data_IF_172038818475
#
_entry.id   IF_172038818475
#
_cell.length_a   1.000
_cell.length_b   1.000
_cell.length_c   1.000
_cell.angle_alpha   90.00
_cell.angle_beta   90.00
_cell.angle_gamma   90.00
#
_symmetry.space_group_name_H-M   'P 1'
#
loop_
_entity.id
_entity.type
_entity.pdbx_description
1 polymer ?
#
# COMPACT_ATOMS: atom_id res chain seq x y z
N UNK A 1 -5.23 5.38 -11.72
CA UNK A 1 -5.14 4.71 -11.03
C UNK A 1 -3.15 4.01 -11.05
N UNK A 2 -2.97 4.34 -12.11
CA UNK A 2 -1.49 4.41 -12.84
C UNK A 2 -0.14 5.19 -12.95
N UNK A 3 -0.72 6.52 -12.69
CA UNK A 3 -0.38 8.30 -12.71
C UNK A 3 0.72 8.44 -11.88
N UNK A 4 1.23 7.40 -10.79
CA UNK A 4 2.39 8.24 -9.63
C UNK A 4 3.31 7.24 -9.78
N UNK A 5 3.38 6.02 -9.95
CA UNK A 5 4.60 4.88 -9.57
C UNK A 5 4.76 4.65 -10.84
N UNK A 6 3.80 4.37 -12.01
CA UNK A 6 4.68 4.29 -13.81
C UNK A 6 5.48 4.72 -13.88
N UNK A 7 5.21 6.47 -14.26
CA UNK A 7 6.51 7.61 -14.28
C UNK A 7 7.61 7.30 -13.82
N UNK A 8 7.62 7.01 -12.69
CA UNK A 8 8.88 6.88 -12.21
C UNK A 8 9.90 5.73 -11.99
N UNK A 9 9.31 4.51 -12.37
CA UNK A 9 9.68 3.37 -13.15
C UNK A 9 10.36 3.43 -14.09
N UNK A 10 9.17 3.73 -15.31
CA UNK A 10 9.95 4.19 -16.36
C UNK A 10 10.96 4.75 -16.98
N UNK A 11 10.89 6.37 -15.76
CA UNK A 11 12.26 6.78 -16.02
C UNK A 11 13.24 6.65 -15.31
N UNK A 12 13.37 5.38 -14.67
CA UNK A 12 14.25 5.19 -13.70
C UNK A 12 14.62 3.59 -14.55
N UNK A 13 14.14 3.46 -16.22
CA UNK A 13 14.29 2.03 -16.80
C UNK A 13 14.15 1.07 -16.41
N UNK A 14 13.35 0.45 -15.18
CA UNK A 14 12.99 -0.29 -14.34
C UNK A 14 12.17 -0.97 -15.20
N UNK A 15 12.31 -2.57 -15.46
CA UNK A 15 11.57 -3.52 -16.34
C UNK A 15 10.36 -4.08 -15.01
N UNK A 16 9.40 -3.75 -14.49
CA UNK A 16 7.99 -3.87 -14.38
C UNK A 16 6.70 -4.74 -14.89
N UNK A 17 5.79 -5.48 -13.52
CA UNK A 17 4.82 -6.00 -13.82
C UNK A 17 3.82 -5.25 -12.61
N UNK A 18 3.03 -4.65 -13.12
CA UNK A 18 1.43 -4.56 -12.03
C UNK A 18 0.75 -5.42 -11.96
N UNK A 19 0.31 -5.89 -10.68
CA UNK A 19 -0.89 -6.86 -10.46
C UNK A 19 -2.05 -6.72 -9.91
N UNK A 20 -2.91 -6.01 -9.91
CA UNK A 20 -4.50 -5.58 -9.24
C UNK A 20 -4.89 -7.04 -9.12
N UNK A 21 -5.16 -6.81 -7.57
CA UNK A 21 -5.68 -8.24 -7.19
C UNK A 21 -7.21 -7.69 -6.81
N UNK A 22 -8.34 -8.15 -6.89
CA UNK A 22 -9.66 -8.04 -6.22
C UNK A 22 -9.65 -9.37 -5.55
N UNK A 23 -10.57 -9.14 -4.56
CA UNK A 23 -9.99 -9.64 -3.01
C UNK A 23 -11.92 -9.52 -2.49
N UNK A 24 -12.08 -10.80 -1.67
CA UNK A 24 -12.72 -10.58 -1.02
C UNK A 24 -12.39 -10.34 0.72
N UNK A 25 -13.07 -9.55 1.10
CA UNK A 25 -12.75 -8.98 2.83
C UNK A 25 -13.27 -9.48 3.63
N UNK A 26 -14.47 -10.47 3.48
CA UNK A 26 -14.94 -11.34 4.41
C UNK A 26 -13.93 -12.62 4.80
N UNK A 27 -13.10 -12.88 3.49
CA UNK A 27 -12.39 -14.33 3.06
C UNK A 27 -10.92 -14.43 3.52
N UNK A 28 -10.12 -13.28 3.21
CA UNK A 28 -9.44 -13.32 2.82
C UNK A 28 -8.82 -11.85 3.58
N UNK A 29 -7.16 -12.08 3.59
CA UNK A 29 -6.53 -10.75 4.23
C UNK A 29 -5.61 -10.30 3.11
N UNK A 30 -4.91 -9.14 2.69
CA UNK A 30 -4.08 -8.10 2.22
C UNK A 30 -2.79 -8.88 2.64
N UNK A 31 -2.47 -9.32 3.75
CA UNK A 31 -1.16 -9.73 3.86
C UNK A 31 -0.94 -11.46 3.55
N UNK A 32 -2.54 -12.02 3.64
CA UNK A 32 -2.42 -13.83 3.02
C UNK A 32 -2.05 -13.83 1.34
N UNK A 33 -2.92 -12.49 0.79
CA UNK A 33 -2.58 -12.63 -0.91
C UNK A 33 -1.21 -11.99 -1.16
N UNK A 34 -0.67 -11.17 -0.07
CA UNK A 34 1.20 -10.95 -0.31
C UNK A 34 1.54 -11.94 -0.34
N UNK A 35 1.24 -13.09 0.96
CA UNK A 35 1.90 -14.11 0.98
C UNK A 35 1.66 -15.34 -0.07
N UNK A 36 0.90 -15.86 -0.66
CA UNK A 36 0.38 -16.53 -1.73
C UNK A 36 1.32 -15.81 -2.97
N UNK A 37 1.14 -14.50 -3.36
CA UNK A 37 1.48 -13.99 -4.85
C UNK A 37 3.23 -14.12 -4.84
N UNK A 38 3.67 -13.54 -3.16
CA UNK A 38 5.21 -13.90 -3.35
C UNK A 38 5.58 -15.57 -3.34
N UNK A 39 4.50 -16.94 -3.39
CA UNK A 39 5.09 -17.90 -3.78
C UNK A 39 4.94 -18.25 -4.97
N UNK A 40 3.90 -17.47 -5.73
CA UNK A 40 3.86 -17.74 -7.40
C UNK A 40 4.51 -17.07 -8.18
N UNK A 41 5.77 -16.10 -7.70
CA UNK A 41 6.30 -15.77 -8.31
C UNK A 41 7.72 -15.90 -7.76
N UNK A 42 7.88 -17.08 -8.40
CA UNK A 42 9.58 -18.17 -8.31
C UNK A 42 10.08 -17.17 -8.44
N UNK A 43 11.18 -16.05 -9.25
CA UNK A 43 11.90 -15.53 -9.54
C UNK A 43 12.08 -14.19 -7.97
N UNK A 44 10.89 -13.89 -7.51
CA UNK A 44 10.99 -13.23 -6.48
C UNK A 44 12.02 -13.65 -4.98
N UNK A 45 12.75 -12.48 -4.93
CA UNK A 45 14.48 -12.51 -4.65
C UNK A 45 13.43 -11.90 -2.83
N UNK A 46 12.52 -10.70 -2.95
CA UNK A 46 12.24 -10.09 -1.46
C UNK A 46 11.10 -9.73 -1.66
N UNK A 47 9.91 -10.03 -0.73
CA UNK A 47 9.02 -8.73 -0.41
C UNK A 47 8.98 -7.33 0.26
N UNK A 48 9.02 -6.63 -0.75
CA UNK A 48 8.88 -5.07 0.61
C UNK A 48 7.75 -4.33 0.72
N UNK A 49 7.50 -4.24 1.92
CA UNK A 49 6.23 -3.30 2.03
C UNK A 49 6.94 -2.43 2.98
N UNK A 50 6.01 -0.99 2.94
CA UNK A 50 5.97 0.26 3.61
C UNK A 50 4.95 -0.02 5.12
N UNK A 51 5.82 0.12 5.98
CA UNK A 51 5.58 0.44 7.43
C UNK A 51 4.42 1.27 7.46
N UNK A 52 2.77 1.56 7.39
CA UNK A 52 2.23 2.29 8.03
C UNK A 52 1.90 2.61 9.43
N UNK A 53 2.58 3.23 10.25
CA UNK A 53 2.54 3.52 11.57
C UNK A 53 1.42 5.04 11.61
N UNK A 54 0.23 5.19 12.16
CA UNK A 54 -0.53 6.11 12.48
C UNK A 54 -0.23 6.32 14.13
N UNK A 55 0.08 7.60 14.60
CA UNK A 55 -0.33 8.18 15.69
C UNK A 55 0.99 7.08 16.39
N UNK A 56 0.52 8.09 18.21
CA UNK A 56 2.00 8.28 19.61
C UNK A 56 2.36 7.17 19.88
N UNK A 57 2.22 5.79 19.46
CA UNK A 57 2.19 4.57 19.86
C UNK A 57 3.62 3.91 18.84
N UNK A 58 3.69 4.47 17.97
CA UNK A 58 4.21 4.69 16.81
C UNK A 58 5.76 3.44 16.34
N UNK A 59 6.63 3.16 17.64
CA UNK A 59 7.57 2.91 17.78
C UNK A 59 7.74 1.44 17.90
N UNK A 60 6.50 0.65 17.97
CA UNK A 60 6.36 -0.49 18.19
C UNK A 60 5.85 -1.33 17.07
N UNK A 61 4.32 -0.09 16.16
CA UNK A 61 3.35 -0.96 15.06
C UNK A 61 4.23 -0.88 13.87
N UNK A 62 4.54 -1.98 13.11
CA UNK A 62 4.77 -1.91 11.99
C UNK A 62 3.94 -1.90 11.00
N UNK A 63 2.71 -2.47 11.18
CA UNK A 63 1.47 -2.60 10.74
C UNK A 63 0.90 -3.78 10.21
N UNK A 64 -0.50 -4.26 10.47
CA UNK A 64 -0.89 -5.67 10.36
C UNK A 64 -0.49 -6.42 9.11
N UNK A 65 -0.45 -5.49 8.03
CA UNK A 65 -0.37 -6.20 6.68
C UNK A 65 1.67 -6.72 6.75
N UNK A 66 2.38 -5.59 7.29
CA UNK A 66 3.58 -6.25 7.73
C UNK A 66 3.63 -7.11 8.66
N UNK A 67 3.02 -7.19 9.50
CA UNK A 67 3.55 -7.99 10.45
C UNK A 67 2.93 -9.17 10.14
N UNK A 68 1.91 -9.75 9.24
CA UNK A 68 1.81 -10.58 8.53
C UNK A 68 2.71 -11.67 7.71
N UNK A 69 3.05 -10.92 6.97
CA UNK A 69 4.06 -10.90 5.85
C UNK A 69 5.08 -11.31 6.59
N UNK A 70 6.09 -10.40 7.48
CA UNK A 70 6.96 -10.82 8.37
C UNK A 70 7.28 -11.97 8.97
N UNK A 71 5.81 -12.73 9.36
CA UNK A 71 5.76 -14.28 9.67
C UNK A 71 5.50 -15.59 9.07
N UNK A 72 4.77 -15.46 7.74
CA UNK A 72 4.52 -16.07 7.11
C UNK A 72 4.94 -15.86 5.37
N UNK A 73 5.86 -15.02 5.50
CA UNK A 73 6.53 -15.37 3.87
C UNK A 73 7.68 -16.01 4.33
N UNK A 74 7.78 -16.87 2.97
CA UNK A 74 8.51 -17.93 2.91
C UNK A 74 9.82 -16.76 2.22
N UNK A 75 10.23 -15.82 1.58
CA UNK A 75 10.49 -15.26 1.07
C UNK A 75 11.30 -13.89 1.75
N UNK A 76 12.37 -13.58 1.99
CA UNK A 76 12.91 -12.21 2.74
C UNK A 76 11.71 -11.02 2.43
N UNK A 77 11.61 -10.55 4.31
CA UNK A 77 10.78 -9.19 3.98
C UNK A 77 11.41 -8.46 4.06
N UNK A 78 11.73 -6.89 3.50
CA UNK A 78 12.39 -5.26 3.51
C UNK A 78 10.56 -4.98 4.15
N UNK A 79 11.47 -4.14 5.36
CA UNK A 79 10.31 -3.16 5.76
C UNK A 79 10.77 -1.87 5.49
N UNK A 80 10.32 -0.87 4.93
CA UNK A 80 10.56 0.65 4.33
C UNK A 80 9.79 1.09 6.06
N UNK A 81 10.71 1.74 6.61
CA UNK A 81 9.91 2.73 7.16
C UNK A 81 10.35 4.04 6.92
N UNK A 82 9.10 4.65 6.62
CA UNK A 82 9.25 6.30 5.86
C UNK A 82 9.14 7.02 7.01
N UNK A 83 9.99 8.42 6.13
CA UNK A 83 10.60 9.54 7.47
C UNK A 83 9.56 10.14 8.03
N UNK A 84 9.37 11.17 8.55
CA UNK A 84 8.41 12.09 9.13
C UNK A 84 8.51 13.35 7.81
N UNK A 85 8.78 13.17 6.74
CA UNK A 85 8.74 13.82 5.83
C UNK A 85 7.99 13.20 4.93
N UNK A 86 8.20 11.86 4.83
CA UNK A 86 7.48 11.07 3.95
C UNK A 86 6.17 10.79 4.24
N UNK A 87 6.01 10.61 5.46
CA UNK A 87 4.71 10.65 6.32
C UNK A 87 4.01 11.88 5.88
N UNK A 88 4.56 13.11 6.49
CA UNK A 88 3.64 14.05 6.17
C UNK A 88 3.22 14.59 4.42
N UNK A 89 4.28 14.06 3.68
CA UNK A 89 3.70 14.20 2.18
C UNK A 89 2.93 13.23 2.06
N UNK A 90 2.47 11.83 2.79
CA UNK A 90 1.59 11.25 2.78
C UNK A 90 0.44 12.12 3.35
N UNK A 91 0.38 12.48 4.44
CA UNK A 91 -0.73 12.79 5.54
C UNK A 91 -1.51 14.17 4.47
N UNK A 92 -0.79 14.56 3.72
CA UNK A 92 -1.28 15.92 2.72
C UNK A 92 -1.35 15.89 1.98
N UNK A 93 -0.98 14.32 0.70
CA UNK A 93 -1.73 13.36 -0.21
C UNK A 93 -2.97 13.49 0.49
N UNK A 94 -3.39 12.60 0.95
CA UNK A 94 -4.43 11.57 1.87
C UNK A 94 -5.74 12.53 2.05
N UNK A 95 -4.86 13.45 2.76
CA UNK A 95 -6.09 14.78 3.19
C UNK A 95 -6.29 15.16 1.86
N UNK A 96 -6.00 15.96 0.51
CA UNK A 96 -5.84 16.03 -0.52
C UNK A 96 -7.29 15.16 -1.29
N UNK A 97 -6.62 14.35 -1.42
CA UNK A 97 -7.84 12.72 -1.84
C UNK A 97 -8.92 12.77 -1.55
N UNK A 98 -9.05 12.86 -0.27
CA UNK A 98 -10.15 12.71 0.95
C UNK A 98 -11.37 13.83 0.44
N UNK A 99 -10.82 15.05 0.26
CA UNK A 99 -11.72 16.76 0.38
C UNK A 99 -12.02 16.13 -1.32
N UNK A 100 -11.36 15.94 -1.80
CA UNK A 100 -12.03 16.08 -3.47
C UNK A 100 -13.15 15.18 -3.69
N UNK A 101 -12.98 13.86 -2.45
CA UNK A 101 -13.65 12.85 -2.79
C UNK A 101 -15.28 13.77 -2.05
N UNK A 102 -15.18 14.18 -0.52
CA UNK A 102 -16.35 14.83 -0.32
C UNK A 102 -16.46 15.78 -0.53
N UNK A 103 -16.24 16.45 -1.94
CA UNK A 103 -17.09 17.69 -2.52
C UNK A 103 -17.99 16.88 -3.56
N UNK A 104 -17.77 16.07 -4.33
CA UNK A 104 -18.64 15.46 -5.11
C UNK A 104 -20.17 14.59 -4.36
N UNK A 105 -20.22 13.84 -2.81
CA UNK A 105 -21.19 13.50 -2.85
C UNK A 105 -22.31 15.07 -2.37
N UNK A 106 -21.95 16.29 -2.30
CA UNK A 106 -22.83 17.17 -2.12
C UNK A 106 -23.37 17.95 -2.82
N UNK A 107 -23.06 17.74 -4.69
CA UNK A 107 -23.82 18.05 -5.44
C UNK A 107 -24.96 17.11 -6.21
N UNK A 108 -24.71 15.45 -5.55
CA UNK A 108 -25.71 14.80 -5.53
C UNK A 108 -27.04 15.04 -5.01
N UNK A 109 -27.25 15.44 -4.04
CA UNK A 109 -27.96 16.02 -2.62
C UNK A 109 -28.75 17.28 -2.87
N UNK A 110 -28.83 18.14 -4.20
CA UNK A 110 -29.36 18.85 -4.38
C UNK A 110 -30.59 19.14 -5.57
N UNK A 111 -30.47 18.07 -6.48
CA UNK A 111 -31.52 17.87 -7.55
C UNK A 111 -32.43 16.32 -6.68
N UNK A 112 -32.92 16.52 -5.84
CA UNK A 112 -34.10 15.40 -5.53
C UNK A 112 -35.39 16.39 -4.57
#
# INVERSE_FOLDING_TARGET
MDEHVVPLLDEASIAYKIDIVPYDTNVSSVGEIMVEKSTLIDDAVAVVLASSSKGRIREFFIGSVCNYCLHRCKKPVIVYKPSEADEKAEEERVQTTQKAASSDDKEKAKDK
#
